data_IF_978408612471
#
_entry.id   IF_978408612471
#
_cell.length_a   1.000
_cell.length_b   1.000
_cell.length_c   1.000
_cell.angle_alpha   90.00
_cell.angle_beta   90.00
_cell.angle_gamma   90.00
#
_symmetry.space_group_name_H-M   'P 1'
#
loop_
_entity.id
_entity.type
_entity.pdbx_description
1 polymer ?
#
# COMPACT_ATOMS: atom_id res chain seq x y z
N UNK A 1 32.52 2.30 -44.62
CA UNK A 1 32.77 2.88 -43.68
C UNK A 1 31.02 3.53 -42.88
N UNK A 2 30.31 2.37 -42.33
CA UNK A 2 29.27 2.73 -42.01
C UNK A 2 29.10 2.43 -40.19
N UNK A 3 28.85 3.15 -39.19
CA UNK A 3 28.98 3.07 -38.05
C UNK A 3 27.73 2.79 -37.40
N UNK A 4 27.98 1.99 -36.40
CA UNK A 4 26.55 1.60 -35.33
C UNK A 4 26.26 2.94 -34.79
N UNK A 5 24.70 2.47 -34.64
CA UNK A 5 23.87 2.91 -33.88
C UNK A 5 23.33 2.04 -32.42
N UNK A 6 23.34 1.89 -31.42
CA UNK A 6 22.95 1.03 -30.77
C UNK A 6 21.87 2.06 -29.98
N UNK A 7 20.84 1.54 -30.00
CA UNK A 7 19.85 2.32 -29.20
C UNK A 7 20.27 2.54 -27.47
N UNK A 8 20.59 3.89 -27.24
CA UNK A 8 20.65 4.10 -25.91
C UNK A 8 19.86 3.77 -24.89
N UNK A 9 18.98 2.94 -23.68
CA UNK A 9 18.27 2.35 -23.44
C UNK A 9 17.71 3.80 -22.56
N UNK A 10 16.73 4.50 -22.18
CA UNK A 10 16.52 5.36 -21.55
C UNK A 10 16.66 4.91 -19.62
N UNK A 11 17.54 5.65 -19.17
CA UNK A 11 17.73 4.92 -17.37
C UNK A 11 16.52 6.02 -16.85
N UNK A 12 15.56 5.31 -16.65
CA UNK A 12 14.50 5.76 -15.87
C UNK A 12 15.16 5.73 -14.52
N UNK A 13 15.17 6.87 -14.01
CA UNK A 13 15.30 7.65 -13.27
C UNK A 13 14.39 7.73 -12.08
N UNK A 14 15.23 6.90 -11.20
CA UNK A 14 15.05 6.53 -9.98
C UNK A 14 14.16 7.68 -9.62
N UNK A 15 12.73 7.09 -9.01
CA UNK A 15 11.76 7.79 -7.65
C UNK A 15 11.94 8.08 -6.75
N UNK A 16 13.09 8.90 -6.65
CA UNK A 16 13.92 9.63 -5.64
C UNK A 16 13.06 10.12 -4.44
N UNK A 17 11.76 9.11 -4.11
CA UNK A 17 10.59 9.87 -3.39
C UNK A 17 10.23 8.45 -2.08
N UNK A 18 11.03 7.79 -2.85
CA UNK A 18 10.66 6.22 -1.43
C UNK A 18 12.13 6.32 -0.77
N UNK A 19 11.67 7.18 0.00
CA UNK A 19 13.17 6.64 1.22
C UNK A 19 13.10 5.50 2.13
N UNK A 20 14.19 4.41 1.65
CA UNK A 20 14.44 3.13 2.07
C UNK A 20 14.70 3.24 3.74
N UNK A 21 14.10 4.22 4.30
CA UNK A 21 15.12 4.85 5.93
C UNK A 21 13.34 4.12 6.50
N UNK A 22 13.65 2.65 6.98
CA UNK A 22 12.87 1.58 7.56
C UNK A 22 13.11 1.94 8.75
N UNK A 23 13.79 2.90 9.13
CA UNK A 23 14.09 4.18 10.53
C UNK A 23 12.67 4.00 11.30
N UNK A 24 11.74 5.22 10.43
CA UNK A 24 10.48 5.19 11.12
C UNK A 24 9.57 4.24 11.09
N UNK A 25 9.90 3.26 10.57
CA UNK A 25 8.63 1.68 10.75
C UNK A 25 10.03 0.57 11.95
N UNK A 26 10.32 1.01 12.46
CA UNK A 26 11.30 0.75 13.34
C UNK A 26 11.06 0.73 14.76
N UNK A 27 9.16 1.44 15.34
CA UNK A 27 8.68 1.37 16.70
C UNK A 27 7.61 0.26 15.77
N UNK A 28 7.38 -0.65 16.40
CA UNK A 28 6.06 -1.65 16.19
C UNK A 28 4.59 -0.45 16.23
N UNK A 29 4.40 0.26 16.80
CA UNK A 29 3.33 1.24 16.74
C UNK A 29 3.14 2.03 15.40
N UNK A 30 4.36 2.54 14.88
CA UNK A 30 4.30 2.80 13.69
C UNK A 30 3.77 1.91 12.85
N UNK A 31 4.83 0.12 12.46
CA UNK A 31 4.09 -0.52 11.70
C UNK A 31 2.82 -0.70 12.39
N UNK A 32 2.41 -1.21 13.17
CA UNK A 32 0.51 -1.31 13.45
C UNK A 32 -0.57 -0.54 13.14
N UNK A 33 -0.23 1.24 13.58
CA UNK A 33 -0.64 1.78 12.63
C UNK A 33 -0.64 1.79 10.61
N UNK A 34 0.51 1.65 10.29
CA UNK A 34 0.73 1.39 8.53
C UNK A 34 -0.09 0.54 8.17
N UNK A 35 -0.10 -0.73 9.23
CA UNK A 35 -1.11 -1.83 9.00
C UNK A 35 -2.28 -1.73 8.68
N UNK A 36 -3.13 -0.54 10.02
CA UNK A 36 -4.54 -0.40 10.20
C UNK A 36 -4.60 0.51 9.28
N UNK A 37 -4.14 1.19 8.27
CA UNK A 37 -4.32 2.10 7.16
C UNK A 37 -4.27 1.41 5.96
N UNK A 38 -3.22 0.57 5.52
CA UNK A 38 -3.24 -0.36 4.59
C UNK A 38 -4.58 -1.16 4.66
N UNK A 39 -4.95 -2.04 5.50
CA UNK A 39 -6.23 -2.79 5.76
C UNK A 39 -7.48 -1.62 5.62
N UNK A 40 -7.24 -0.90 5.91
CA UNK A 40 -8.82 0.36 5.77
C UNK A 40 -8.81 0.66 4.04
N UNK A 41 -8.00 0.66 3.38
CA UNK A 41 -7.36 0.95 1.74
C UNK A 41 -8.23 -0.17 1.01
N UNK A 42 -7.48 -1.24 1.87
CA UNK A 42 -7.54 -2.87 0.97
C UNK A 42 -9.19 -2.90 0.97
N UNK A 43 -9.56 -2.89 2.14
CA UNK A 43 -11.68 -3.10 2.58
C UNK A 43 -11.87 -2.17 1.93
N UNK A 44 -11.89 -0.96 1.95
CA UNK A 44 -12.40 -0.02 0.72
C UNK A 44 -12.26 -0.31 -0.78
N UNK A 45 -10.96 -0.89 -1.01
CA UNK A 45 -11.21 -1.66 -2.19
C UNK A 45 -12.26 -2.52 -2.97
N UNK A 46 -12.37 -4.06 -1.86
CA UNK A 46 -12.92 -4.63 -1.60
C UNK A 46 -14.42 -4.42 -1.82
N UNK A 47 -14.69 -3.45 -0.94
CA UNK A 47 -16.08 -3.37 -0.92
C UNK A 47 -16.76 -2.05 -1.86
N UNK A 48 -15.81 -1.51 -3.25
CA UNK A 48 -15.68 -0.60 -4.28
C UNK A 48 -15.95 -1.78 -5.33
N UNK A 49 -15.05 -2.75 -5.33
CA UNK A 49 -15.33 -4.18 -6.13
C UNK A 49 -16.35 -5.49 -5.71
N UNK A 50 -17.07 -5.12 -4.57
CA UNK A 50 -18.21 -6.12 -4.87
C UNK A 50 -19.41 -4.95 -5.27
N UNK A 51 -19.13 -3.68 -5.10
CA UNK A 51 -20.27 -2.75 -5.51
C UNK A 51 -20.36 -2.84 -7.23
N UNK A 52 -19.02 -2.76 -7.56
CA UNK A 52 -19.02 -2.67 -9.17
C UNK A 52 -19.13 -4.01 -9.63
N UNK A 53 -19.34 -5.00 -8.87
CA UNK A 53 -19.82 -6.56 -9.39
C UNK A 53 -21.54 -6.93 -9.35
N UNK A 54 -21.71 -5.83 -8.81
CA UNK A 54 -23.47 -5.63 -8.64
C UNK A 54 -23.90 -4.77 -9.62
N UNK A 55 -23.87 -5.72 -10.71
CA UNK A 55 -24.78 -4.58 -11.87
C UNK A 55 -26.37 -4.93 -12.15
N UNK A 56 -26.66 -3.89 -11.92
CA UNK A 56 -27.96 -3.95 -11.94
C UNK A 56 -28.21 -2.55 -12.23
N UNK A 57 -28.85 -2.03 -13.65
CA UNK A 57 -28.90 -0.91 -14.43
C UNK A 57 -29.09 0.27 -13.42
N UNK A 58 -27.99 1.43 -12.97
CA UNK A 58 -28.71 2.25 -12.49
C UNK A 58 -29.35 3.63 -13.14
N UNK A 59 -30.51 3.38 -13.50
CA UNK A 59 -31.25 4.15 -14.23
C UNK A 59 -30.86 6.18 -13.71
N UNK A 60 -30.17 5.99 -12.42
CA UNK A 60 -30.26 7.12 -12.11
C UNK A 60 -28.83 7.14 -11.21
N UNK A 61 -27.45 6.72 -12.18
CA UNK A 61 -26.41 7.61 -11.66
C UNK A 61 -26.11 8.64 -11.82
N UNK A 62 -25.68 9.10 -11.02
CA UNK A 62 -24.80 10.62 -11.08
C UNK A 62 -23.27 10.49 -10.80
N UNK A 63 -22.25 11.39 -11.00
CA UNK A 63 -21.21 11.24 -10.94
C UNK A 63 -21.07 11.95 -9.59
N UNK A 64 -22.30 12.95 -8.96
CA UNK A 64 -22.39 13.35 -7.34
C UNK A 64 -22.50 12.35 -6.47
N UNK A 65 -23.53 11.18 -6.76
CA UNK A 65 -24.49 10.34 -5.69
C UNK A 65 -22.84 9.15 -5.31
N UNK A 66 -22.12 8.94 -6.86
CA UNK A 66 -20.74 7.97 -7.23
C UNK A 66 -19.74 8.46 -5.43
N UNK A 67 -19.23 10.01 -6.00
CA UNK A 67 -18.62 10.71 -5.16
C UNK A 67 -18.75 10.86 -3.70
N UNK A 68 -20.47 10.90 -2.99
CA UNK A 68 -20.70 10.81 -1.99
C UNK A 68 -20.66 9.44 -1.64
N UNK A 69 -20.84 8.38 -2.26
CA UNK A 69 -20.98 6.72 -2.11
C UNK A 69 -19.42 6.32 -2.05
N UNK A 70 -18.92 6.99 -2.59
CA UNK A 70 -16.97 6.46 -2.36
C UNK A 70 -16.47 6.82 -1.09
N UNK A 71 -17.04 8.05 -0.55
CA UNK A 71 -16.31 9.21 0.36
C UNK A 71 -16.99 8.49 1.68
N UNK A 72 -18.39 7.68 1.81
CA UNK A 72 -18.95 6.78 2.76
C UNK A 72 -18.71 5.75 2.57
N UNK A 73 -18.09 4.94 1.93
CA UNK A 73 -17.50 3.62 2.10
C UNK A 73 -15.88 3.81 2.59
N UNK A 74 -15.44 5.03 2.37
CA UNK A 74 -13.80 5.63 2.87
C UNK A 74 -13.80 5.48 4.09
N UNK A 75 -15.02 6.38 4.65
CA UNK A 75 -15.47 5.97 5.97
C UNK A 75 -15.86 5.01 6.53
N UNK A 76 -16.60 3.74 6.15
CA UNK A 76 -16.72 2.79 6.73
C UNK A 76 -15.94 1.62 6.67
N UNK A 77 -15.18 1.61 5.61
CA UNK A 77 -13.81 0.98 5.23
C UNK A 77 -12.22 1.46 6.77
N UNK A 78 -12.56 2.71 7.34
CA UNK A 78 -11.93 3.23 7.81
C UNK A 78 -12.65 2.63 9.26
N UNK A 79 -13.65 2.91 9.74
CA UNK A 79 -14.28 2.59 10.95
C UNK A 79 -14.19 0.64 10.87
N UNK A 80 -13.98 0.37 10.11
CA UNK A 80 -14.28 -0.78 9.88
C UNK A 80 -12.64 -1.40 10.24
N UNK A 81 -11.59 -1.02 9.78
CA UNK A 81 -10.41 -1.62 10.10
C UNK A 81 -9.57 -1.23 11.62
N UNK A 82 -10.47 -0.04 11.79
CA UNK A 82 -10.34 0.20 13.51
C UNK A 82 -11.14 -0.72 14.62
N UNK A 83 -12.31 -0.48 13.86
CA UNK A 83 -13.27 -1.62 14.86
C UNK A 83 -13.32 -3.50 15.10
N UNK A 84 -13.21 -3.75 13.81
CA UNK A 84 -13.16 -5.26 13.61
C UNK A 84 -12.29 -4.93 11.62
N UNK A 85 -10.95 -5.49 12.79
CA UNK A 85 -9.69 -5.81 11.64
C UNK A 85 -10.02 -7.36 11.38
N UNK A 86 -9.92 -7.33 9.95
CA UNK A 86 -9.78 -8.84 9.10
C UNK A 86 -8.69 -9.26 9.77
N UNK A 87 -8.02 -8.70 9.73
CA UNK A 87 -5.93 -9.42 10.10
C UNK A 87 -5.10 -9.03 9.26
N UNK A 88 -5.57 -8.52 7.99
CA UNK A 88 -4.99 -8.52 6.85
C UNK A 88 -3.74 -7.20 6.83
N UNK A 89 -4.17 -6.14 7.72
CA UNK A 89 -3.06 -5.00 7.78
C UNK A 89 -2.06 -5.66 9.09
N UNK A 90 -2.34 -6.72 9.61
CA UNK A 90 -1.50 -7.13 11.23
C UNK A 90 -0.54 -8.31 10.35
N UNK A 91 -0.78 -9.03 9.07
CA UNK A 91 -0.18 -9.96 8.60
C UNK A 91 0.68 -9.46 7.75
N UNK A 92 0.30 -8.21 7.31
CA UNK A 92 1.30 -7.38 5.97
C UNK A 92 2.37 -6.70 7.54
N UNK A 93 2.19 -6.15 8.69
CA UNK A 93 3.06 -5.61 9.70
C UNK A 93 4.54 -6.58 9.81
N UNK A 94 3.68 -7.87 10.49
CA UNK A 94 3.84 -9.22 10.77
C UNK A 94 5.12 -9.48 9.45
N UNK A 95 4.92 -9.51 8.23
CA UNK A 95 5.73 -10.10 7.12
C UNK A 95 6.53 -9.44 6.57
N UNK A 96 6.53 -7.98 7.09
CA UNK A 96 7.58 -6.34 7.13
C UNK A 96 8.49 -6.98 8.10
N UNK A 97 7.98 -6.82 9.26
CA UNK A 97 9.23 -6.85 10.26
C UNK A 97 9.42 -8.29 10.74
N UNK A 98 9.32 -9.19 10.53
CA UNK A 98 9.82 -10.43 9.74
C UNK A 98 10.81 -10.35 8.81
N UNK A 99 10.68 -9.35 7.30
CA UNK A 99 11.41 -9.91 6.68
C UNK A 99 12.69 -8.63 6.94
N UNK A 100 11.96 -7.31 7.85
CA UNK A 100 13.34 -6.31 8.18
C UNK A 100 14.38 -7.40 8.60
N UNK A 101 14.11 -8.00 10.00
CA UNK A 101 15.05 -9.04 10.63
C UNK A 101 15.84 -9.66 9.69
N UNK A 102 15.33 -10.21 8.92
CA UNK A 102 16.52 -10.47 7.67
C UNK A 102 17.10 -9.67 6.92
N UNK A 103 16.80 -8.49 6.25
CA UNK A 103 17.44 -7.58 5.52
C UNK A 103 18.12 -6.79 6.29
N UNK A 104 18.80 -6.79 7.63
CA UNK A 104 19.62 -6.37 8.84
C UNK A 104 20.72 -7.36 9.00
N UNK A 105 21.21 -7.92 8.17
CA UNK A 105 22.87 -8.47 8.53
C UNK A 105 23.92 -7.20 9.06
N UNK A 106 23.62 -7.45 10.18
CA UNK A 106 24.72 -5.97 11.60
C UNK A 106 25.72 -6.24 10.50
N UNK A 107 26.39 -4.74 9.78
CA UNK A 107 27.81 -4.25 9.52
C UNK A 107 29.16 -4.68 10.90
N UNK A 108 28.73 -6.21 11.22
CA UNK A 108 29.89 -6.72 11.97
C UNK A 108 30.66 -7.40 11.06
N UNK A 109 31.72 -6.55 10.49
CA UNK A 109 32.69 -6.58 10.37
C UNK A 109 34.43 -5.80 10.46
N UNK A 110 34.62 -5.12 10.95
CA UNK A 110 35.91 -4.27 11.35
C UNK A 110 36.19 -4.30 12.79
N UNK A 111 37.83 -4.39 12.81
CA UNK A 111 38.86 -5.05 12.27
C UNK A 111 39.65 -5.82 13.77
N UNK A 112 40.44 -6.69 12.88
CA UNK A 112 41.54 -5.53 14.21
C UNK A 112 42.43 -5.71 12.45
#
# INVERSE_FOLDING_TARGET
MSVISTPTTPTAGATTGISTDTSRLKSKDNLDKAGQKFEAVFTGMMLKSMRQAKLSDPLFDSKAIDTFTDMQDGLTAKAMAEHTPLGIGKAMTDFLAKSQSDINPTATDSPP
#
